data_IF_652609264429
#
_entry.id   IF_652609264429
#
_cell.length_a   1.000
_cell.length_b   1.000
_cell.length_c   1.000
_cell.angle_alpha   90.00
_cell.angle_beta   90.00
_cell.angle_gamma   90.00
#
_symmetry.space_group_name_H-M   'P 1'
#
loop_
_entity.id
_entity.type
_entity.pdbx_description
1 polymer ?
#
# COMPACT_ATOMS: atom_id res chain seq x y z
N UNK A 1 -11.48 9.95 -7.23
CA UNK A 1 -10.26 10.36 -8.45
C UNK A 1 -8.92 9.32 -7.62
N UNK A 2 -8.19 7.99 -8.58
CA UNK A 2 -7.39 7.45 -7.83
C UNK A 2 -5.95 8.35 -8.15
N UNK A 3 -4.77 8.70 -6.79
CA UNK A 3 -3.66 9.27 -6.94
C UNK A 3 -2.63 8.16 -6.71
N UNK A 4 -0.99 8.27 -7.02
CA UNK A 4 -0.46 7.15 -6.42
C UNK A 4 0.89 7.97 -6.00
N UNK A 5 1.03 7.81 -4.26
CA UNK A 5 2.43 8.71 -4.11
C UNK A 5 3.26 7.82 -3.32
N UNK A 6 4.35 7.75 -3.35
CA UNK A 6 5.56 7.61 -2.21
C UNK A 6 4.77 7.55 -1.10
N UNK A 7 4.53 6.46 -0.11
CA UNK A 7 4.40 6.71 1.46
C UNK A 7 5.48 7.50 2.03
N UNK A 8 5.11 8.54 2.83
CA UNK A 8 5.49 9.75 3.34
C UNK A 8 4.97 9.83 5.00
N UNK A 9 5.30 10.57 5.91
CA UNK A 9 4.74 10.82 7.08
C UNK A 9 3.67 11.51 6.54
N UNK A 10 3.38 12.51 5.99
CA UNK A 10 2.72 13.28 5.82
C UNK A 10 1.40 12.57 5.22
N UNK A 11 1.43 11.37 4.94
CA UNK A 11 0.18 10.29 4.55
C UNK A 11 -0.97 9.82 5.88
N UNK A 12 0.13 9.92 6.78
CA UNK A 12 -0.56 9.71 8.28
C UNK A 12 -2.11 9.72 8.59
N UNK A 13 -2.08 11.09 8.36
CA UNK A 13 -3.51 11.17 8.08
C UNK A 13 -4.65 10.91 7.08
N UNK A 14 -4.14 9.88 6.26
CA UNK A 14 -5.34 9.23 5.45
C UNK A 14 -5.01 7.97 6.14
N UNK A 15 -6.66 7.29 5.58
CA UNK A 15 -7.33 6.37 6.66
C UNK A 15 -6.22 4.98 5.66
N UNK A 16 -6.15 4.35 6.22
CA UNK A 16 -6.21 2.35 5.53
C UNK A 16 -7.33 2.01 5.32
N UNK A 17 -7.98 1.73 3.95
CA UNK A 17 -9.44 0.87 3.59
C UNK A 17 -9.19 -0.25 4.62
N UNK A 18 -10.64 -0.54 4.84
CA UNK A 18 -10.42 -2.14 5.04
C UNK A 18 -10.42 -2.89 4.22
N UNK A 19 -9.96 -4.44 5.06
CA UNK A 19 -10.03 -5.34 3.91
C UNK A 19 -8.90 -5.48 3.09
N UNK A 20 -7.68 -5.40 3.60
CA UNK A 20 -6.30 -5.48 3.06
C UNK A 20 -6.04 -6.83 3.82
N UNK A 21 -4.94 -7.64 3.33
CA UNK A 21 -4.39 -8.98 3.68
C UNK A 21 -5.97 -9.91 3.56
N UNK A 22 -6.79 -9.63 2.81
CA UNK A 22 -7.69 -10.60 2.14
C UNK A 22 -7.24 -12.25 2.68
N UNK A 23 -7.87 -13.12 2.80
CA UNK A 23 -7.96 -14.76 2.67
C UNK A 23 -6.67 -15.10 3.85
N UNK A 24 -5.70 -13.93 4.60
CA UNK A 24 -4.54 -14.46 5.81
C UNK A 24 -5.62 -14.57 6.87
N UNK A 25 -5.17 -15.90 7.50
CA UNK A 25 -5.91 -16.05 8.63
C UNK A 25 -5.08 -15.53 9.89
N UNK A 26 -4.50 -15.12 10.39
CA UNK A 26 -3.91 -13.79 10.57
C UNK A 26 -3.10 -12.64 10.24
N UNK A 27 -3.25 -11.70 10.29
CA UNK A 27 -2.72 -10.65 9.16
C UNK A 27 -2.45 -9.32 10.47
N UNK A 28 -1.87 -8.33 9.63
CA UNK A 28 -1.72 -6.83 10.01
C UNK A 28 -2.65 -6.41 10.59
N UNK A 29 -2.77 -5.63 11.46
CA UNK A 29 -3.66 -4.60 12.24
C UNK A 29 -3.11 -3.61 11.01
N UNK A 30 -4.24 -1.97 11.13
CA UNK A 30 -3.88 -1.11 10.46
C UNK A 30 -2.87 -0.71 11.29
N UNK A 31 -2.19 -0.60 12.20
CA UNK A 31 -1.23 0.11 12.63
C UNK A 31 0.18 -0.38 12.70
N UNK A 32 0.31 -2.04 12.51
CA UNK A 32 1.32 -2.59 11.93
C UNK A 32 1.31 -2.51 10.56
N UNK A 33 0.39 -2.37 9.45
CA UNK A 33 0.13 -2.00 8.24
C UNK A 33 0.83 -0.93 8.18
N UNK A 34 0.70 0.50 8.95
CA UNK A 34 1.45 1.62 8.94
C UNK A 34 3.05 1.18 9.03
N UNK A 35 3.30 0.67 10.22
CA UNK A 35 4.47 0.39 10.12
C UNK A 35 5.27 -0.42 9.24
N UNK A 36 4.98 -1.37 8.55
CA UNK A 36 5.45 -1.97 7.31
C UNK A 36 5.66 -0.69 6.45
N UNK A 37 4.61 -0.48 6.01
CA UNK A 37 4.83 1.01 4.55
C UNK A 37 5.75 1.95 5.08
N UNK A 38 5.80 2.19 6.67
CA UNK A 38 7.16 3.07 6.57
C UNK A 38 8.60 2.53 6.95
N UNK A 39 8.89 1.25 7.21
CA UNK A 39 9.94 0.91 7.55
C UNK A 39 10.48 -0.13 6.02
N UNK A 40 9.52 0.24 5.47
CA UNK A 40 10.22 -0.53 3.75
C UNK A 40 11.14 0.68 3.34
N UNK A 41 11.55 -0.20 2.80
CA UNK A 41 13.05 1.04 1.47
C UNK A 41 12.41 1.87 0.74
N UNK A 42 11.33 1.40 0.51
CA UNK A 42 10.29 2.21 -0.41
C UNK A 42 8.90 1.57 -0.35
N UNK A 43 7.73 2.21 -0.33
CA UNK A 43 6.45 1.82 -0.61
C UNK A 43 5.90 2.96 -1.40
N UNK A 44 4.78 2.75 -2.05
CA UNK A 44 3.95 3.54 -3.08
C UNK A 44 2.13 2.95 -2.53
N UNK A 45 1.76 4.06 -2.68
CA UNK A 45 0.49 4.08 -2.18
C UNK A 45 -0.90 4.23 -3.26
N UNK A 46 -1.77 3.96 -3.18
CA UNK A 46 -3.22 4.33 -4.61
C UNK A 46 -3.92 4.59 -3.05
N UNK A 47 -4.27 6.09 -3.73
CA UNK A 47 -5.59 6.78 -2.54
C UNK A 47 -6.71 7.25 -3.27
N UNK A 48 -7.36 6.96 -3.12
CA UNK A 48 -8.55 7.66 -3.03
C UNK A 48 -8.85 8.98 -3.10
N UNK A 49 -8.59 9.86 -3.56
CA UNK A 49 -9.09 11.17 -3.18
C UNK A 49 -10.50 11.42 -2.84
N UNK A 50 -11.54 10.95 -2.74
CA UNK A 50 -12.88 11.30 -2.80
C UNK A 50 -12.97 10.83 -1.00
N UNK A 51 -12.14 9.38 -1.20
CA UNK A 51 -12.98 9.01 0.08
C UNK A 51 -11.40 9.38 0.99
N UNK A 52 -10.84 9.86 0.64
CA UNK A 52 -9.43 10.02 1.55
C UNK A 52 -8.90 8.79 2.70
N UNK A 53 -8.59 7.90 1.49
CA UNK A 53 -8.22 6.70 1.81
C UNK A 53 -7.20 6.06 1.02
N UNK A 54 -6.13 4.84 1.29
CA UNK A 54 -5.36 4.51 0.81
C UNK A 54 -6.43 2.91 0.50
N UNK A 55 -6.25 2.92 -0.51
CA UNK A 55 -7.38 1.61 -0.97
C UNK A 55 -6.19 0.85 -2.18
N UNK A 56 -4.91 0.52 -1.88
CA UNK A 56 -3.95 -0.22 -2.88
C UNK A 56 -2.63 0.31 -2.54
N UNK A 57 -1.43 -0.85 -2.47
CA UNK A 57 -0.24 -0.63 -1.99
C UNK A 57 0.58 -1.45 -2.72
N UNK A 58 1.91 -1.06 -2.22
CA UNK A 58 2.95 -1.84 -2.68
C UNK A 58 4.45 -1.49 -1.88
N UNK A 59 5.20 -2.38 -1.29
CA UNK A 59 6.34 -2.31 -0.52
C UNK A 59 7.34 -3.03 -1.46
N UNK A 60 8.98 -2.27 -1.02
CA UNK A 60 10.12 -2.63 -1.91
C UNK A 60 10.85 -3.14 -0.37
N UNK A 61 11.67 -3.66 -0.56
CA UNK A 61 13.09 -3.85 0.27
C UNK A 61 14.33 -4.32 -0.77
N UNK A 62 15.39 -3.23 -0.71
CA UNK A 62 16.25 -3.15 -1.27
C UNK A 62 17.34 -2.63 -0.38
N UNK A 63 18.57 -2.83 -1.44
CA UNK A 63 19.89 -2.33 -1.11
C UNK A 63 20.28 -1.16 -1.14
N UNK A 64 19.15 -0.21 -2.02
CA UNK A 64 19.56 0.53 -2.99
C UNK A 64 20.99 0.60 -3.98
N UNK A 65 21.50 -0.30 -4.40
CA UNK A 65 22.30 -0.96 -5.33
C UNK A 65 22.37 -1.40 -6.21
N UNK A 66 21.77 -2.98 -6.25
CA UNK A 66 21.86 -3.92 -7.21
C UNK A 66 20.15 -4.72 -7.05
N UNK A 67 19.86 -5.00 -5.56
CA UNK A 67 18.97 -6.43 -5.72
C UNK A 67 17.44 -5.47 -4.69
N UNK A 68 16.42 -5.92 -5.63
CA UNK A 68 15.07 -5.76 -4.50
C UNK A 68 14.41 -6.89 -4.81
N UNK A 69 13.06 -6.37 -3.40
CA UNK A 69 12.19 -7.59 -3.59
C UNK A 69 10.92 -6.77 -3.40
N UNK A 70 9.79 -7.54 -3.92
CA UNK A 70 8.70 -6.76 -3.66
C UNK A 70 7.89 -7.62 -2.54
N UNK A 71 7.56 -7.19 -0.91
CA UNK A 71 7.08 -8.43 -0.55
C UNK A 71 5.61 -8.59 -0.72
N UNK A 72 4.89 -7.42 -0.98
CA UNK A 72 3.58 -6.95 -0.82
C UNK A 72 3.36 -5.99 -1.57
N UNK A 73 1.85 -6.59 -2.58
CA UNK A 73 1.34 -5.82 -3.53
C UNK A 73 -0.48 -6.19 -3.37
N UNK A 74 -0.55 -5.39 -3.19
CA UNK A 74 -2.60 -5.53 -3.05
C UNK A 74 -3.19 -4.16 -2.84
N UNK A 75 -4.28 -4.66 -3.77
CA UNK A 75 -5.64 -3.79 -3.91
C UNK A 75 -7.29 -4.03 -3.18
N UNK A 76 -7.75 -3.28 -2.20
CA UNK A 76 -8.60 -4.01 -2.03
C UNK A 76 -9.61 -4.23 -2.99
N UNK A 77 -10.84 -5.34 -2.76
CA UNK A 77 -11.26 -6.41 -3.67
C UNK A 77 -12.51 -5.31 -4.06
N UNK A 78 -12.71 -4.08 -4.14
CA UNK A 78 -14.15 -3.33 -4.22
C UNK A 78 -13.60 -2.18 -5.53
N UNK A 79 -11.61 -2.29 -5.42
CA UNK A 79 -10.88 -1.85 -6.10
C UNK A 79 -10.27 -2.44 -7.55
N UNK A 80 -10.48 -3.78 -7.21
CA UNK A 80 -9.53 -4.48 -8.23
C UNK A 80 -10.39 -4.23 -9.30
N UNK A 81 -9.68 -5.25 -10.50
CA UNK A 81 -9.94 -4.80 -12.36
C UNK A 81 -9.61 -3.36 -13.02
N UNK A 82 -9.10 -2.44 -12.09
CA UNK A 82 -9.30 -1.30 -12.80
C UNK A 82 -7.73 -1.08 -12.99
N UNK A 83 -7.03 -1.60 -13.33
CA UNK A 83 -5.54 -1.72 -13.30
C UNK A 83 -4.95 -0.66 -12.30
N UNK A 84 -4.93 -0.54 -10.77
CA UNK A 84 -4.15 0.11 -9.91
C UNK A 84 -3.02 -0.51 -9.46
N UNK A 85 -3.15 -1.85 -9.50
CA UNK A 85 -2.08 -2.92 -9.25
C UNK A 85 -1.10 -3.09 -10.01
N UNK A 86 -1.31 -2.50 -11.45
CA UNK A 86 -0.18 -2.40 -12.57
C UNK A 86 0.25 -1.09 -12.47
N UNK A 87 -0.74 -0.34 -11.50
CA UNK A 87 0.00 1.19 -11.86
C UNK A 87 0.62 1.18 -10.83
N UNK A 88 0.16 0.49 -9.33
CA UNK A 88 1.49 0.63 -8.48
C UNK A 88 3.04 -0.28 -8.30
N UNK A 89 2.82 -1.13 -9.21
CA UNK A 89 4.23 -2.11 -9.66
C UNK A 89 4.98 -0.77 -10.81
#
# INVERSE_FOLDING_TARGET
MINYQIYCQALDQLELADGFFEGWPQHPDKDTHRKILKNSFKSIVAIDNEKNQIIGFITIISDGILSAYIPLLEVISAYRKQGIGSQLL
#
